data_IF_594222738428
#
_entry.id   IF_594222738428
#
_cell.length_a   1.000
_cell.length_b   1.000
_cell.length_c   1.000
_cell.angle_alpha   90.00
_cell.angle_beta   90.00
_cell.angle_gamma   90.00
#
_symmetry.space_group_name_H-M   'P 1'
#
loop_
_entity.id
_entity.type
_entity.pdbx_description
1 polymer ?
2 water ?
#
# COMPACT_ATOMS: atom_id res chain seq x y z
N UNK A 1 25.48 7.56 2.79
CA UNK A 1 24.51 6.49 2.58
C UNK A 1 23.17 7.06 2.14
N UNK A 2 22.72 6.67 0.94
CA UNK A 2 21.43 7.18 0.44
C UNK A 2 20.26 6.63 1.24
N UNK A 3 19.26 7.47 1.46
CA UNK A 3 18.04 7.10 2.18
C UNK A 3 17.00 6.76 1.10
N UNK A 4 16.97 5.51 0.69
CA UNK A 4 16.08 5.05 -0.37
C UNK A 4 14.75 4.69 0.31
N UNK A 5 13.88 5.68 0.42
CA UNK A 5 12.69 5.56 1.26
C UNK A 5 11.67 6.60 0.82
N UNK A 6 10.40 6.30 1.09
CA UNK A 6 9.31 7.20 0.75
C UNK A 6 8.09 6.87 1.60
N UNK A 7 7.29 7.90 1.88
CA UNK A 7 6.05 7.75 2.60
C UNK A 7 4.96 8.48 1.83
N UNK A 8 3.87 7.79 1.53
CA UNK A 8 2.73 8.36 0.81
C UNK A 8 1.50 8.23 1.69
N UNK A 9 0.73 9.30 1.82
CA UNK A 9 -0.42 9.25 2.72
C UNK A 9 -1.67 9.74 2.01
N UNK A 10 -2.81 9.44 2.63
CA UNK A 10 -4.09 9.80 2.03
C UNK A 10 -4.26 11.31 1.96
N UNK A 11 -4.73 11.79 0.81
CA UNK A 11 -4.86 13.23 0.60
C UNK A 11 -5.90 13.47 -0.47
N UNK A 12 -7.09 13.90 -0.08
CA UNK A 12 -8.19 14.15 -0.99
C UNK A 12 -8.21 15.57 -1.55
N UNK A 13 -7.11 16.31 -1.42
CA UNK A 13 -7.05 17.69 -1.91
C UNK A 13 -7.28 17.77 -3.42
N UNK A 27 -12.99 13.19 4.25
CA UNK A 27 -12.03 12.49 3.42
C UNK A 27 -12.45 11.08 3.04
N UNK A 28 -13.75 10.81 3.07
CA UNK A 28 -14.27 9.48 2.83
C UNK A 28 -14.27 9.15 1.34
N UNK A 29 -13.68 8.01 0.98
CA UNK A 29 -13.55 7.57 -0.41
C UNK A 29 -14.10 6.16 -0.53
N UNK A 30 -14.96 5.94 -1.52
CA UNK A 30 -15.42 4.61 -1.88
C UNK A 30 -14.46 4.02 -2.90
N UNK A 31 -13.97 2.81 -2.61
CA UNK A 31 -13.04 2.11 -3.49
C UNK A 31 -13.78 0.94 -4.13
N UNK A 32 -13.88 0.96 -5.45
CA UNK A 32 -14.62 -0.06 -6.16
C UNK A 32 -13.88 -1.39 -6.13
N UNK A 33 -14.63 -2.47 -6.37
CA UNK A 33 -14.07 -3.81 -6.42
C UNK A 33 -12.91 -3.86 -7.40
N UNK A 34 -11.77 -4.36 -6.93
CA UNK A 34 -10.54 -4.58 -7.69
C UNK A 34 -9.87 -3.29 -8.14
N UNK A 35 -10.34 -2.13 -7.67
CA UNK A 35 -9.56 -0.93 -7.98
C UNK A 35 -8.53 -0.68 -6.88
N UNK A 36 -7.34 -0.22 -7.23
CA UNK A 36 -6.37 0.13 -6.19
C UNK A 36 -6.72 1.45 -5.51
N UNK A 37 -6.35 1.54 -4.24
CA UNK A 37 -6.38 2.83 -3.56
C UNK A 37 -5.48 3.81 -4.32
N UNK A 38 -6.02 4.98 -4.66
CA UNK A 38 -5.25 5.88 -5.52
C UNK A 38 -5.27 7.33 -5.06
N UNK A 39 -5.71 7.59 -3.83
CA UNK A 39 -5.74 8.96 -3.31
C UNK A 39 -4.51 9.16 -2.42
N UNK A 40 -3.35 8.71 -2.89
CA UNK A 40 -2.08 8.86 -2.19
C UNK A 40 -1.38 10.14 -2.63
N UNK A 41 -0.52 10.65 -1.74
CA UNK A 41 0.32 11.78 -2.07
C UNK A 41 1.56 11.70 -1.20
N UNK A 42 2.74 12.01 -1.74
CA UNK A 42 3.96 11.96 -0.90
C UNK A 42 3.90 12.93 0.27
N UNK A 43 4.34 12.46 1.43
CA UNK A 43 4.52 13.33 2.58
C UNK A 43 5.56 14.40 2.25
N UNK A 44 5.55 15.52 2.97
CA UNK A 44 6.51 16.60 2.65
C UNK A 44 7.96 16.15 2.65
N UNK A 45 8.38 15.30 3.60
CA UNK A 45 9.77 14.90 3.62
C UNK A 45 10.12 14.07 2.39
N UNK A 46 9.15 13.36 1.84
CA UNK A 46 9.37 12.60 0.62
C UNK A 46 9.48 13.54 -0.59
N UNK A 47 8.57 14.51 -0.69
CA UNK A 47 8.66 15.51 -1.77
C UNK A 47 10.01 16.20 -1.76
N UNK A 48 10.52 16.53 -0.57
CA UNK A 48 11.75 17.29 -0.41
C UNK A 48 13.01 16.43 -0.38
N UNK A 49 12.87 15.11 -0.44
CA UNK A 49 14.03 14.24 -0.25
C UNK A 49 15.03 14.42 -1.39
N UNK A 50 16.32 14.65 -1.09
CA UNK A 50 17.33 14.70 -2.15
C UNK A 50 17.80 13.32 -2.63
N UNK A 51 17.22 12.23 -2.11
CA UNK A 51 17.71 10.88 -2.37
C UNK A 51 16.93 10.21 -3.50
N UNK A 52 17.57 9.32 -4.25
CA UNK A 52 16.81 8.38 -5.08
C UNK A 52 15.88 7.57 -4.18
N UNK A 53 14.68 7.30 -4.68
CA UNK A 53 13.65 6.76 -3.80
C UNK A 53 12.53 6.18 -4.65
N UNK A 54 11.68 5.33 -4.06
CA UNK A 54 10.44 4.94 -4.75
C UNK A 54 9.58 6.17 -5.04
N UNK A 55 8.80 6.07 -6.11
CA UNK A 55 7.96 7.19 -6.53
C UNK A 55 6.52 6.72 -6.67
N UNK A 56 5.61 7.68 -6.84
CA UNK A 56 4.18 7.42 -6.90
C UNK A 56 3.67 7.69 -8.31
N UNK A 57 3.01 6.70 -8.90
CA UNK A 57 2.44 6.85 -10.22
C UNK A 57 1.06 7.50 -10.14
N UNK A 58 0.57 7.95 -11.29
CA UNK A 58 -0.74 8.59 -11.33
C UNK A 58 -1.88 7.61 -11.14
N UNK A 59 -1.62 6.30 -11.22
CA UNK A 59 -2.62 5.27 -10.93
C UNK A 59 -2.65 4.89 -9.46
N UNK A 60 -1.78 5.47 -8.64
CA UNK A 60 -1.70 5.13 -7.23
C UNK A 60 -0.71 4.03 -6.90
N UNK A 61 0.05 3.54 -7.87
CA UNK A 61 1.04 2.51 -7.59
C UNK A 61 2.32 3.14 -7.08
N UNK A 62 2.96 2.45 -6.14
CA UNK A 62 4.32 2.81 -5.72
C UNK A 62 5.30 2.13 -6.67
N UNK A 63 6.18 2.92 -7.26
CA UNK A 63 7.12 2.48 -8.29
C UNK A 63 8.49 2.33 -7.64
N UNK A 64 8.97 1.09 -7.51
CA UNK A 64 10.25 0.78 -6.89
C UNK A 64 11.35 0.92 -7.95
N UNK A 65 12.44 1.60 -7.60
CA UNK A 65 13.54 1.82 -8.55
C UNK A 65 14.84 1.12 -8.17
N UNK A 66 14.92 0.51 -6.99
CA UNK A 66 16.16 -0.10 -6.51
C UNK A 66 15.82 -1.44 -5.86
N UNK A 67 16.54 -2.48 -6.29
CA UNK A 67 16.32 -3.81 -5.74
C UNK A 67 16.90 -3.92 -4.34
N UNK A 68 16.15 -4.55 -3.44
CA UNK A 68 16.67 -4.80 -2.10
C UNK A 68 15.58 -5.30 -1.19
N UNK A 69 15.95 -5.45 0.07
CA UNK A 69 14.99 -5.80 1.13
C UNK A 69 14.52 -4.50 1.76
N UNK A 70 13.21 -4.28 1.73
CA UNK A 70 12.56 -3.07 2.24
C UNK A 70 11.67 -3.42 3.42
N UNK A 71 11.62 -2.51 4.39
CA UNK A 71 10.51 -2.50 5.34
C UNK A 71 9.35 -1.78 4.65
N UNK A 72 8.25 -2.48 4.47
CA UNK A 72 7.07 -1.93 3.81
C UNK A 72 5.94 -1.92 4.83
N UNK A 73 5.21 -0.82 4.93
CA UNK A 73 4.10 -0.75 5.86
C UNK A 73 2.91 -0.08 5.20
N UNK A 74 1.72 -0.51 5.59
CA UNK A 74 0.46 -0.03 5.00
C UNK A 74 -0.56 0.12 6.12
N UNK A 75 -1.32 1.21 6.09
CA UNK A 75 -2.50 1.35 6.93
C UNK A 75 -3.65 1.89 6.10
N UNK A 76 -4.79 1.19 6.14
CA UNK A 76 -6.03 1.67 5.55
C UNK A 76 -7.01 1.89 6.71
N UNK A 77 -7.54 3.10 6.80
CA UNK A 77 -8.50 3.46 7.85
C UNK A 77 -9.88 3.36 7.25
N UNK A 78 -10.62 2.31 7.62
CA UNK A 78 -11.97 2.10 7.11
C UNK A 78 -12.99 2.82 7.97
N UNK A 79 -14.01 3.36 7.31
CA UNK A 79 -15.21 3.89 7.97
C UNK A 79 -16.33 3.27 7.17
N UNK A 80 -16.78 2.08 7.59
CA UNK A 80 -17.54 1.22 6.72
C UNK A 80 -18.50 0.40 7.57
N UNK A 81 -19.57 -0.07 6.94
CA UNK A 81 -20.59 -0.82 7.66
C UNK A 81 -20.49 -2.33 7.44
N UNK A 82 -19.58 -2.80 6.60
CA UNK A 82 -19.43 -4.23 6.39
C UNK A 82 -18.82 -4.91 7.62
N UNK A 83 -19.17 -6.19 7.80
CA UNK A 83 -18.64 -6.93 8.95
C UNK A 83 -17.14 -7.17 8.81
N UNK A 84 -16.65 -7.36 7.59
CA UNK A 84 -15.24 -7.65 7.35
C UNK A 84 -14.65 -6.59 6.43
N UNK A 85 -13.50 -6.06 6.82
CA UNK A 85 -12.70 -5.19 5.97
C UNK A 85 -11.31 -5.79 5.88
N UNK A 86 -10.74 -5.77 4.68
CA UNK A 86 -9.45 -6.41 4.46
C UNK A 86 -8.81 -5.81 3.22
N UNK A 87 -7.49 -5.66 3.27
CA UNK A 87 -6.74 -5.22 2.10
C UNK A 87 -5.60 -6.19 1.80
N UNK A 88 -5.14 -6.14 0.54
CA UNK A 88 -3.99 -6.91 0.08
C UNK A 88 -3.01 -5.96 -0.61
N UNK A 89 -1.73 -6.24 -0.45
CA UNK A 89 -0.67 -5.50 -1.13
C UNK A 89 -0.26 -6.30 -2.36
N UNK A 90 -0.49 -5.74 -3.55
CA UNK A 90 -0.23 -6.44 -4.80
C UNK A 90 1.06 -5.94 -5.43
N UNK A 91 1.92 -6.88 -5.83
CA UNK A 91 3.17 -6.58 -6.52
C UNK A 91 3.06 -7.00 -7.98
N UNK A 92 3.37 -6.09 -8.89
CA UNK A 92 3.42 -6.37 -10.30
C UNK A 92 4.77 -5.95 -10.84
N UNK A 93 5.12 -6.50 -12.00
CA UNK A 93 6.42 -6.23 -12.62
C UNK A 93 6.33 -6.76 -14.04
N UNK A 94 7.09 -6.13 -14.94
CA UNK A 94 7.07 -6.56 -16.33
C UNK A 94 7.48 -8.02 -16.48
N UNK A 95 8.23 -8.56 -15.52
CA UNK A 95 8.79 -9.90 -15.61
C UNK A 95 7.90 -10.97 -14.99
N UNK A 96 6.74 -10.62 -14.44
CA UNK A 96 5.80 -11.61 -13.94
C UNK A 96 4.42 -11.38 -14.54
N UNK A 97 3.67 -12.47 -14.68
CA UNK A 97 2.30 -12.43 -15.16
C UNK A 97 1.35 -12.23 -13.99
N UNK A 98 0.50 -11.21 -14.08
CA UNK A 98 -0.49 -10.96 -13.05
C UNK A 98 0.13 -10.31 -11.82
N UNK A 99 -0.55 -10.52 -10.69
CA UNK A 99 -0.17 -9.90 -9.43
C UNK A 99 0.30 -10.94 -8.42
N UNK A 100 1.22 -10.53 -7.55
CA UNK A 100 1.61 -11.30 -6.38
C UNK A 100 1.12 -10.59 -5.13
N UNK A 101 0.54 -11.34 -4.20
CA UNK A 101 0.08 -10.79 -2.93
C UNK A 101 1.18 -10.94 -1.89
N UNK A 102 1.71 -9.82 -1.41
CA UNK A 102 2.83 -9.84 -0.48
C UNK A 102 2.40 -9.72 0.97
N UNK A 103 1.27 -9.05 1.22
CA UNK A 103 0.84 -8.70 2.57
C UNK A 103 -0.67 -8.62 2.58
N UNK A 104 -1.27 -9.00 3.70
CA UNK A 104 -2.72 -8.91 3.85
C UNK A 104 -3.06 -8.55 5.29
N UNK A 105 -4.11 -7.75 5.45
CA UNK A 105 -4.63 -7.32 6.73
C UNK A 105 -6.13 -7.57 6.74
N UNK A 106 -6.68 -7.94 7.90
CA UNK A 106 -8.12 -8.15 7.97
C UNK A 106 -8.63 -7.80 9.36
N UNK A 107 -9.85 -7.27 9.40
CA UNK A 107 -10.55 -7.02 10.66
C UNK A 107 -12.01 -7.39 10.46
N UNK A 108 -12.63 -8.00 11.46
CA UNK A 108 -13.99 -8.51 11.28
C UNK A 108 -14.72 -8.57 12.61
N UNK A 109 -15.99 -8.19 12.57
CA UNK A 109 -16.88 -8.36 13.71
C UNK A 109 -18.30 -8.44 13.17
N UNK A 110 -19.15 -9.17 13.89
CA UNK A 110 -20.51 -9.39 13.43
C UNK A 110 -21.44 -8.31 13.98
N UNK A 111 -22.29 -7.79 13.10
CA UNK A 111 -23.37 -6.90 13.49
C UNK A 111 -24.61 -7.26 12.69
N UNK A 112 -25.78 -7.11 13.32
CA UNK A 112 -27.02 -7.46 12.65
C UNK A 112 -27.47 -6.38 11.67
N UNK A 113 -27.09 -5.12 11.92
CA UNK A 113 -27.45 -4.03 11.04
C UNK A 113 -26.21 -3.31 10.52
N UNK A 114 -26.30 -2.69 9.34
CA UNK A 114 -25.11 -2.03 8.76
C UNK A 114 -24.77 -0.71 9.44
N UNK A 115 -23.95 -0.77 10.48
CA UNK A 115 -23.54 0.42 11.24
C UNK A 115 -22.13 0.80 10.80
N UNK A 116 -21.96 2.06 10.36
CA UNK A 116 -20.64 2.54 10.00
C UNK A 116 -19.76 2.60 11.25
N UNK A 117 -18.53 2.11 11.13
CA UNK A 117 -17.64 2.18 12.29
C UNK A 117 -16.20 2.27 11.82
N UNK A 118 -15.34 2.92 12.60
CA UNK A 118 -13.95 3.13 12.19
C UNK A 118 -13.05 1.97 12.59
N UNK A 119 -12.19 1.51 11.68
CA UNK A 119 -11.23 0.46 11.96
C UNK A 119 -10.01 0.70 11.08
N UNK A 120 -8.84 0.90 11.68
CA UNK A 120 -7.60 1.00 10.94
C UNK A 120 -6.95 -0.37 10.84
N UNK A 121 -6.52 -0.75 9.65
CA UNK A 121 -5.93 -2.07 9.41
C UNK A 121 -4.48 -1.84 8.98
N UNK A 122 -3.55 -2.19 9.87
CA UNK A 122 -2.13 -1.95 9.67
C UNK A 122 -1.37 -3.26 9.52
N UNK A 123 -0.41 -3.31 8.61
CA UNK A 123 0.55 -4.41 8.57
C UNK A 123 1.87 -3.92 8.00
N UNK A 124 2.92 -4.67 8.27
CA UNK A 124 4.27 -4.32 7.82
C UNK A 124 5.12 -5.57 7.80
N UNK A 125 6.16 -5.53 6.97
CA UNK A 125 7.10 -6.66 6.91
C UNK A 125 8.33 -6.25 6.12
N UNK A 126 9.41 -7.00 6.33
CA UNK A 126 10.62 -6.88 5.51
C UNK A 126 10.44 -7.72 4.25
N UNK A 127 10.35 -7.06 3.09
CA UNK A 127 9.98 -7.70 1.84
C UNK A 127 11.06 -7.48 0.79
N UNK A 128 11.33 -8.50 -0.02
CA UNK A 128 12.24 -8.33 -1.14
C UNK A 128 11.48 -7.68 -2.29
N UNK A 129 12.00 -6.57 -2.79
CA UNK A 129 11.41 -5.86 -3.92
C UNK A 129 12.46 -5.66 -5.00
N UNK A 130 12.04 -5.76 -6.25
CA UNK A 130 12.92 -5.54 -7.40
C UNK A 130 12.70 -4.16 -8.00
N UNK A 131 13.79 -3.57 -8.51
CA UNK A 131 13.65 -2.42 -9.38
C UNK A 131 12.64 -2.74 -10.48
N UNK A 132 11.71 -1.81 -10.70
CA UNK A 132 10.64 -2.01 -11.66
C UNK A 132 9.36 -2.56 -11.07
N UNK A 133 9.36 -3.01 -9.82
CA UNK A 133 8.13 -3.45 -9.18
C UNK A 133 7.17 -2.27 -9.03
N UNK A 134 5.88 -2.56 -9.16
CA UNK A 134 4.82 -1.67 -8.74
C UNK A 134 4.06 -2.30 -7.58
N UNK A 135 3.71 -1.49 -6.59
CA UNK A 135 2.94 -1.92 -5.43
C UNK A 135 1.63 -1.16 -5.40
N UNK A 136 0.53 -1.89 -5.23
CA UNK A 136 -0.79 -1.28 -5.06
C UNK A 136 -1.50 -1.95 -3.89
N UNK A 137 -2.34 -1.18 -3.21
CA UNK A 137 -3.19 -1.72 -2.15
C UNK A 137 -4.61 -1.82 -2.70
N UNK A 138 -5.20 -3.01 -2.62
CA UNK A 138 -6.59 -3.22 -2.99
C UNK A 138 -7.35 -3.80 -1.80
N UNK A 139 -8.63 -3.47 -1.73
CA UNK A 139 -9.49 -4.18 -0.78
C UNK A 139 -9.78 -5.57 -1.34
N UNK A 140 -9.99 -6.53 -0.44
CA UNK A 140 -10.24 -7.89 -0.89
C UNK A 140 -11.65 -8.08 -1.41
N UNK A 141 -12.61 -7.29 -0.96
CA UNK A 141 -13.99 -7.40 -1.41
C UNK A 141 -14.46 -6.04 -1.90
N UNK A 142 -15.52 -6.08 -2.71
CA UNK A 142 -15.95 -4.89 -3.42
C UNK A 142 -16.53 -3.84 -2.50
N UNK A 143 -16.26 -2.59 -2.87
CA UNK A 143 -16.94 -1.43 -2.32
C UNK A 143 -16.84 -1.33 -0.80
N UNK A 144 -15.69 -0.88 -0.34
CA UNK A 144 -15.49 -0.48 1.05
C UNK A 144 -15.14 1.00 1.05
N UNK A 145 -15.51 1.68 2.13
CA UNK A 145 -15.20 3.09 2.30
C UNK A 145 -14.07 3.24 3.29
N UNK A 146 -13.12 4.12 2.95
CA UNK A 146 -11.98 4.41 3.81
C UNK A 146 -11.78 5.92 3.90
N UNK A 147 -11.15 6.34 4.99
CA UNK A 147 -10.84 7.76 5.20
C UNK A 147 -9.42 8.03 4.71
N UNK A 148 -9.31 8.82 3.65
CA UNK A 148 -8.00 9.09 3.05
C UNK A 148 -7.50 10.45 3.54
N UNK A 149 -7.10 10.45 4.81
CA UNK A 149 -6.51 11.59 5.49
C UNK A 149 -5.10 11.19 5.93
N UNK A 150 -4.16 12.15 5.99
CA UNK A 150 -2.74 11.76 6.07
C UNK A 150 -2.41 10.95 7.30
N UNK A 151 -3.02 11.28 8.44
CA UNK A 151 -2.74 10.56 9.67
C UNK A 151 -3.46 9.21 9.73
N UNK A 152 -4.40 8.94 8.84
CA UNK A 152 -5.25 7.75 8.94
C UNK A 152 -4.86 6.63 7.97
N UNK A 153 -4.48 6.97 6.73
CA UNK A 153 -4.21 5.96 5.71
C UNK A 153 -2.92 6.30 4.98
N UNK A 154 -2.07 5.31 4.74
CA UNK A 154 -0.76 5.60 4.16
C UNK A 154 -0.08 4.29 3.72
N UNK A 155 0.97 4.45 2.93
CA UNK A 155 1.85 3.36 2.52
C UNK A 155 3.26 3.91 2.43
N UNK A 156 4.22 3.22 3.04
CA UNK A 156 5.59 3.68 3.06
C UNK A 156 6.54 2.52 2.97
N UNK A 157 7.78 2.83 2.59
CA UNK A 157 8.79 1.80 2.48
C UNK A 157 10.17 2.42 2.67
N UNK A 158 11.06 1.62 3.26
CA UNK A 158 12.42 2.02 3.57
C UNK A 158 13.33 0.88 3.14
N UNK A 159 14.26 1.16 2.24
CA UNK A 159 15.22 0.12 1.89
C UNK A 159 16.17 -0.13 3.04
N UNK A 160 16.32 -1.40 3.41
CA UNK A 160 17.14 -1.82 4.54
C UNK A 160 18.48 -2.40 4.13
N UNK A 161 18.54 -3.09 2.99
CA UNK A 161 19.77 -3.74 2.57
C UNK A 161 19.71 -4.06 1.08
N UNK A 162 20.89 -4.12 0.47
CA UNK A 162 21.01 -4.68 -0.87
C UNK A 162 20.70 -6.16 -0.83
N UNK A 163 20.25 -6.69 -1.97
CA UNK A 163 19.98 -8.12 -2.08
C UNK A 163 19.89 -8.51 -3.54
N UNK A 164 20.47 -9.64 -3.89
CA UNK A 164 20.23 -10.26 -5.19
C UNK A 164 18.85 -10.92 -5.19
N UNK A 165 18.32 -11.13 -6.40
CA UNK A 165 17.06 -11.86 -6.53
C UNK A 165 17.17 -13.23 -5.87
N UNK A 166 16.38 -13.53 -4.84
CA UNK A 166 16.52 -14.80 -4.12
C UNK A 166 15.77 -15.97 -4.74
N UNK A 167 14.98 -15.74 -5.78
CA UNK A 167 14.25 -16.79 -6.45
C UNK A 167 14.74 -16.92 -7.89
N UNK A 168 14.62 -18.11 -8.43
CA UNK A 168 14.85 -18.31 -9.84
C UNK A 168 13.74 -19.19 -10.39
N UNK A 169 13.53 -19.08 -11.70
CA UNK A 169 12.52 -19.91 -12.33
C UNK A 169 13.01 -21.36 -12.39
N UNK A 170 12.08 -22.27 -12.64
CA UNK A 170 12.36 -23.70 -12.51
C UNK A 170 12.79 -24.35 -13.83
#
# INVERSE_FOLDING_TARGET
RPFIAAHFHGNTSHLNSAIHDHYKGNGLVRVSHDAPHDVWYPAPWTVASPHPRPTLTRTGHVHVHHTGVYLVYVQIYYLDSHDTISWVLHRTNADIEGRETLLQCAQSSYSTEPIDKPNSCFSAAALFLKAGDRLAVRNTAGDRHSLMQPEKSFIGLVKLADAEDPTQEL
#
